data_IF_249194387400
#
_entry.id   IF_249194387400
#
_cell.length_a   1.000
_cell.length_b   1.000
_cell.length_c   1.000
_cell.angle_alpha   90.00
_cell.angle_beta   90.00
_cell.angle_gamma   90.00
#
_symmetry.space_group_name_H-M   'P 1'
#
loop_
_entity.id
_entity.type
_entity.pdbx_description
1 polymer ?
#
# COMPACT_ATOMS: atom_id res chain seq x y z
N UNK A 1 -31.28 17.14 -6.54
CA UNK A 1 -30.25 17.54 -5.82
C UNK A 1 -29.76 16.76 -5.28
N UNK A 2 -28.61 16.67 -5.41
CA UNK A 2 -26.83 16.26 -5.28
C UNK A 2 -26.80 16.17 -3.79
N UNK A 3 -26.71 14.96 -3.50
CA UNK A 3 -25.93 14.59 -1.76
C UNK A 3 -24.88 15.27 -1.84
N UNK A 4 -24.88 16.10 -0.56
CA UNK A 4 -23.78 16.74 0.25
C UNK A 4 -23.17 16.14 0.27
N UNK A 5 -21.71 16.44 -0.11
CA UNK A 5 -21.06 14.97 0.78
C UNK A 5 -20.73 15.28 2.24
N UNK A 6 -20.49 13.80 2.53
CA UNK A 6 -20.68 13.42 3.92
C UNK A 6 -19.29 14.51 5.26
N UNK A 7 -19.31 15.36 5.97
CA UNK A 7 -18.30 15.69 6.40
C UNK A 7 -17.08 15.06 7.04
N UNK A 8 -15.91 14.99 6.96
CA UNK A 8 -14.51 13.92 7.14
C UNK A 8 -14.06 13.74 6.34
N UNK A 9 -12.78 14.86 6.42
CA UNK A 9 -11.27 14.27 4.96
C UNK A 9 -11.24 12.54 5.95
N UNK A 10 -11.27 11.70 5.00
CA UNK A 10 -10.81 10.27 6.02
C UNK A 10 -9.22 10.62 6.47
N UNK A 11 -9.05 10.69 7.80
CA UNK A 11 -7.57 10.21 7.65
C UNK A 11 -7.43 9.28 8.50
N UNK A 12 -6.92 8.21 7.08
CA UNK A 12 -6.18 6.45 7.45
C UNK A 12 -5.17 6.05 7.40
N UNK A 13 -5.20 5.11 8.28
CA UNK A 13 -4.21 4.55 9.04
C UNK A 13 -4.26 2.94 8.40
N UNK A 14 -3.59 3.21 7.14
CA UNK A 14 -3.68 1.64 6.71
C UNK A 14 -3.69 0.53 7.33
N UNK A 15 -2.99 0.56 8.54
CA UNK A 15 -2.72 -0.57 9.61
C UNK A 15 -4.11 -0.84 10.36
N UNK A 16 -5.14 0.19 10.23
CA UNK A 16 -6.19 -0.27 11.16
C UNK A 16 -7.16 -1.33 10.16
N UNK A 17 -6.80 -1.59 8.83
CA UNK A 17 -7.75 -2.74 8.56
C UNK A 17 -7.09 -4.13 8.52
N UNK A 18 -6.05 -4.31 9.54
CA UNK A 18 -6.01 -6.06 9.85
C UNK A 18 -5.85 -5.94 11.49
N UNK A 19 -6.41 -7.06 11.97
CA UNK A 19 -6.06 -7.44 13.50
C UNK A 19 -4.78 -7.36 14.07
N UNK A 20 -3.51 -7.61 13.07
CA UNK A 20 -2.86 -7.45 13.29
C UNK A 20 -1.43 -6.56 12.69
N UNK A 21 -1.51 -5.14 13.27
CA UNK A 21 -1.05 -4.15 12.80
C UNK A 21 0.40 -3.98 12.55
N UNK A 22 0.95 -4.76 13.33
CA UNK A 22 2.73 -5.24 13.24
C UNK A 22 3.44 -5.85 11.95
N UNK A 23 2.21 -6.54 11.30
CA UNK A 23 2.37 -7.10 9.77
C UNK A 23 2.53 -6.11 9.29
N UNK A 24 2.15 -5.35 8.72
CA UNK A 24 1.90 -4.11 7.97
C UNK A 24 3.65 -4.12 7.63
N UNK A 25 3.50 -4.39 5.87
CA UNK A 25 4.96 -3.63 5.75
C UNK A 25 6.05 -5.21 6.08
N UNK A 26 5.44 -5.78 6.72
CA UNK A 26 6.63 -6.96 7.04
C UNK A 26 6.61 -8.37 6.80
N UNK A 27 5.23 -8.27 5.80
CA UNK A 27 5.32 -9.79 5.39
C UNK A 27 4.71 -9.60 4.02
N UNK A 28 5.03 -10.29 3.60
CA UNK A 28 4.53 -11.01 1.78
C UNK A 28 3.19 -11.61 2.14
N UNK A 29 2.82 -11.77 2.92
CA UNK A 29 1.15 -12.27 2.79
C UNK A 29 -0.03 -11.05 2.48
N UNK A 30 -1.02 -10.60 1.82
CA UNK A 30 -1.79 -9.99 2.27
C UNK A 30 -1.98 -9.41 3.45
N UNK A 31 -2.27 -7.55 3.71
CA UNK A 31 -3.15 -7.30 4.55
C UNK A 31 -3.87 -8.25 5.09
N UNK A 32 -5.37 -8.14 4.68
CA UNK A 32 -6.53 -8.45 5.05
C UNK A 32 -6.58 -9.88 4.10
N UNK A 33 -7.66 -10.26 5.06
CA UNK A 33 -8.25 -11.73 4.32
C UNK A 33 -9.72 -11.68 4.12
N UNK A 34 -9.82 -12.32 2.87
CA UNK A 34 -11.25 -12.10 1.71
C UNK A 34 -11.10 -11.35 0.93
N UNK A 35 -12.18 -10.57 0.79
CA UNK A 35 -12.54 -9.44 -0.33
C UNK A 35 -12.08 -8.16 0.07
N UNK A 36 -11.71 -7.44 -0.95
CA UNK A 36 -11.60 -5.92 -0.88
C UNK A 36 -12.72 -4.72 -0.50
N UNK A 37 -13.60 -4.57 0.74
CA UNK A 37 -15.22 -4.34 0.83
C UNK A 37 -14.54 -2.44 0.09
N UNK A 38 -13.82 -1.80 0.22
CA UNK A 38 -13.72 -0.66 0.23
C UNK A 38 -12.85 0.11 0.05
N UNK A 39 -12.47 1.16 -1.37
CA UNK A 39 -11.50 2.18 -1.30
C UNK A 39 -10.32 2.08 -0.28
N UNK A 40 -10.49 2.35 0.73
CA UNK A 40 -9.65 2.48 2.01
C UNK A 40 -9.08 1.40 2.34
N UNK A 41 -9.51 0.47 2.31
CA UNK A 41 -9.09 -1.22 2.56
C UNK A 41 -8.59 -1.60 1.27
N UNK A 42 -8.43 -1.25 0.25
CA UNK A 42 -7.97 -1.12 -1.04
C UNK A 42 -6.32 -0.56 -0.94
N UNK A 43 -6.80 0.70 -0.92
CA UNK A 43 -5.70 1.60 -0.90
C UNK A 43 -4.46 1.10 0.71
N UNK A 44 -4.97 0.60 1.37
CA UNK A 44 -4.07 0.32 2.64
C UNK A 44 -3.53 -1.22 2.27
N UNK A 45 -3.94 -2.20 1.11
CA UNK A 45 -3.88 -3.22 0.87
C UNK A 45 -2.84 -3.22 -0.57
N UNK A 46 -2.69 -1.78 -1.01
CA UNK A 46 -1.95 -1.61 -2.11
C UNK A 46 -0.54 -1.21 -1.46
N UNK A 47 -0.57 -0.39 -0.38
CA UNK A 47 0.53 0.33 0.54
C UNK A 47 1.23 -0.80 0.86
N UNK A 48 0.71 -2.17 1.64
CA UNK A 48 1.14 -3.27 2.10
C UNK A 48 2.47 -3.72 1.58
N UNK A 49 1.43 -3.81 0.41
CA UNK A 49 2.41 -4.59 -1.03
C UNK A 49 3.55 -3.61 -1.04
N UNK A 50 3.96 -2.28 -1.38
CA UNK A 50 4.63 -1.56 -1.88
C UNK A 50 5.77 -1.16 -0.40
N UNK A 51 4.97 -1.42 0.96
CA UNK A 51 6.35 -1.33 2.06
C UNK A 51 6.95 -2.73 2.18
N UNK A 52 6.36 -3.61 1.81
CA UNK A 52 6.82 -5.50 1.65
C UNK A 52 8.29 -5.13 0.85
N UNK A 53 7.78 -3.96 -0.78
CA UNK A 53 8.99 -4.26 -1.55
C UNK A 53 9.87 -3.36 -1.38
N UNK A 54 10.04 -2.54 -0.76
CA UNK A 54 10.52 -1.58 -0.34
C UNK A 54 11.48 -2.47 0.96
N UNK A 55 10.93 -3.04 1.76
CA UNK A 55 11.52 -3.84 3.10
C UNK A 55 12.58 -4.80 2.03
N UNK A 56 12.23 -5.70 1.07
CA UNK A 56 12.95 -6.51 0.71
C UNK A 56 13.99 -5.85 0.01
N UNK A 57 13.84 -4.93 -0.75
CA UNK A 57 15.51 -3.98 -1.65
C UNK A 57 15.93 -3.84 -0.83
N UNK A 58 15.74 -3.37 0.66
CA UNK A 58 16.53 -2.69 1.68
C UNK A 58 17.14 -4.13 2.19
N UNK A 59 16.83 -5.20 2.78
CA UNK A 59 17.30 -6.47 3.32
C UNK A 59 18.26 -7.10 2.00
N UNK A 60 18.17 -6.97 0.62
CA UNK A 60 19.03 -7.61 -0.53
C UNK A 60 20.52 -6.53 -0.27
N UNK A 61 20.30 -5.28 0.19
CA UNK A 61 21.67 -4.38 0.08
C UNK A 61 21.93 -4.33 2.20
N UNK A 62 21.79 -5.35 2.64
CA UNK A 62 21.82 -5.32 3.98
C UNK A 62 21.75 -4.40 4.99
N UNK A 63 20.52 -3.80 4.55
CA UNK A 63 20.12 -2.39 5.77
C UNK A 63 18.56 -2.34 5.82
N UNK A 64 18.37 -1.37 6.66
CA UNK A 64 16.68 -1.64 7.33
C UNK A 64 16.43 0.03 6.75
N UNK A 65 15.53 0.60 7.11
CA UNK A 65 15.04 1.75 6.76
C UNK A 65 15.80 2.61 7.55
N UNK A 66 15.96 2.72 8.62
CA UNK A 66 16.96 3.60 9.64
C UNK A 66 18.04 3.58 8.96
N UNK A 67 18.86 2.74 8.30
CA UNK A 67 20.17 2.55 7.76
C UNK A 67 20.19 3.30 6.64
N UNK A 68 18.94 3.05 5.62
CA UNK A 68 18.97 4.15 4.19
C UNK A 68 18.68 5.64 4.85
N UNK A 69 17.78 5.90 5.72
CA UNK A 69 18.22 7.25 6.09
C UNK A 69 18.92 8.08 6.68
N UNK A 70 19.74 7.21 7.18
CA UNK A 70 21.17 7.43 8.06
C UNK A 70 22.26 7.83 6.79
N UNK A 71 22.35 7.58 5.72
CA UNK A 71 23.53 7.62 4.69
C UNK A 71 22.97 7.72 3.19
N UNK A 72 21.55 8.40 3.17
CA UNK A 72 20.92 9.19 1.80
C UNK A 72 20.53 10.39 2.13
N UNK A 73 21.22 11.07 1.46
CA UNK A 73 19.90 12.67 1.76
C UNK A 73 18.74 12.35 1.19
N UNK A 74 18.19 12.91 2.27
CA UNK A 74 16.52 12.54 1.26
C UNK A 74 16.06 13.73 0.64
N UNK A 75 15.06 14.47 -0.24
CA UNK A 75 15.05 15.30 -0.86
C UNK A 75 14.19 16.29 0.39
N UNK A 76 14.07 17.18 0.27
CA UNK A 76 13.06 18.37 1.07
C UNK A 76 11.72 18.18 0.99
N UNK A 77 10.84 17.70 2.34
CA UNK A 77 9.76 17.46 2.94
C UNK A 77 9.81 15.75 2.94
N UNK A 78 10.91 15.13 2.16
CA UNK A 78 10.85 13.80 2.73
C UNK A 78 11.90 13.86 4.32
N UNK A 79 11.10 12.73 5.25
CA UNK A 79 11.87 12.98 6.51
C UNK A 79 12.18 11.01 6.61
N UNK A 80 12.81 10.92 7.50
CA UNK A 80 13.28 9.44 8.18
C UNK A 80 11.77 9.19 9.25
N UNK A 81 11.75 10.11 9.59
CA UNK A 81 10.15 9.68 10.58
C UNK A 81 8.81 9.33 9.62
N UNK A 82 8.64 10.07 8.47
CA UNK A 82 7.86 10.51 7.64
C UNK A 82 8.23 8.44 6.78
N UNK A 83 9.24 7.82 6.52
CA UNK A 83 9.36 6.83 5.84
C UNK A 83 8.86 5.87 6.79
N UNK A 84 9.32 5.85 8.56
CA UNK A 84 9.07 5.14 9.07
C UNK A 84 7.52 4.56 9.46
N UNK A 85 6.58 6.07 9.83
CA UNK A 85 4.93 5.78 9.85
C UNK A 85 4.26 5.51 8.29
N UNK A 86 4.94 5.67 7.71
CA UNK A 86 4.22 4.68 6.46
C UNK A 86 4.95 3.10 6.46
N UNK A 87 5.59 3.10 6.70
CA UNK A 87 6.32 1.87 7.03
C UNK A 87 5.59 0.56 8.17
N UNK A 88 5.19 1.09 8.97
CA UNK A 88 3.89 0.80 10.28
C UNK A 88 3.02 1.22 9.99
N UNK A 89 2.53 1.46 8.96
CA UNK A 89 0.93 2.23 7.93
C UNK A 89 0.27 3.07 9.49
N UNK A 90 1.44 4.12 9.69
CA UNK A 90 0.46 5.18 10.58
C UNK A 90 0.41 6.53 9.65
N UNK A 91 0.71 6.14 8.74
CA UNK A 91 0.82 7.85 7.70
C UNK A 91 0.02 6.59 5.91
N UNK A 92 -0.70 7.59 5.69
CA UNK A 92 -0.96 7.23 4.32
C UNK A 92 0.43 7.55 3.47
N UNK A 93 0.91 6.87 2.08
CA UNK A 93 1.48 7.30 1.09
C UNK A 93 1.23 8.38 0.21
N UNK A 94 1.64 9.48 0.15
CA UNK A 94 1.28 9.74 -1.02
C UNK A 94 2.09 9.88 -2.43
N UNK A 95 1.67 10.55 -3.23
CA UNK A 95 2.13 10.53 -4.38
C UNK A 95 3.83 10.98 -4.51
N UNK A 96 4.58 11.94 -3.78
CA UNK A 96 5.37 12.82 -3.79
C UNK A 96 6.47 11.07 -3.37
N UNK A 97 5.64 10.53 -1.99
CA UNK A 97 6.70 9.18 -1.56
C UNK A 97 6.76 8.43 -2.92
N UNK A 98 5.73 7.70 -3.41
CA UNK A 98 5.64 6.82 -4.72
C UNK A 98 7.04 7.06 -5.41
N UNK A 99 6.74 8.16 -5.96
CA UNK A 99 7.82 8.86 -7.01
C UNK A 99 9.20 8.73 -6.52
N UNK A 100 9.27 9.10 -5.31
CA UNK A 100 10.73 9.13 -4.55
C UNK A 100 11.37 7.46 -4.20
N UNK A 101 10.11 6.68 -4.19
CA UNK A 101 10.45 5.21 -4.28
C UNK A 101 10.65 4.76 -5.48
N UNK A 102 10.03 5.10 -6.60
CA UNK A 102 10.05 4.97 -8.21
C UNK A 102 11.44 5.12 -8.55
N UNK A 103 11.69 5.96 -8.26
CA UNK A 103 13.56 6.93 -8.92
C UNK A 103 14.29 5.79 -7.71
N UNK A 104 14.28 5.51 -7.05
CA UNK A 104 15.01 4.43 -5.99
C UNK A 104 15.08 2.78 -6.11
N UNK A 105 14.21 2.52 -6.78
CA UNK A 105 14.09 1.11 -6.53
C UNK A 105 13.76 0.65 -8.12
N UNK A 106 14.15 0.20 -9.05
CA UNK A 106 14.39 -0.92 -10.03
C UNK A 106 12.72 -1.58 -10.02
N UNK A 107 12.22 -0.84 -11.32
CA UNK A 107 10.80 -1.64 -11.40
C UNK A 107 9.51 -1.63 -10.61
N UNK A 108 9.54 -0.25 -9.37
CA UNK A 108 8.42 -0.16 -8.54
C UNK A 108 7.63 0.20 -9.05
N UNK A 109 7.64 0.92 -9.87
CA UNK A 109 6.35 2.16 -10.51
C UNK A 109 5.63 0.32 -11.42
N UNK A 110 6.34 -0.06 -12.11
CA UNK A 110 5.85 -1.63 -12.70
C UNK A 110 4.83 -2.00 -11.57
N UNK A 111 5.61 -2.64 -11.05
CA UNK A 111 5.07 -3.30 -9.72
C UNK A 111 3.82 -2.44 -8.65
N UNK A 112 4.16 -1.49 -8.28
CA UNK A 112 3.04 -0.68 -8.46
C UNK A 112 1.94 -0.79 -8.67
N UNK A 113 1.87 -0.50 -10.76
CA UNK A 113 0.72 -0.80 -11.80
C UNK A 113 -0.35 -2.26 -11.33
N UNK A 114 1.05 -2.91 -11.45
CA UNK A 114 0.41 -4.13 -11.01
C UNK A 114 -0.16 -4.84 -9.72
N UNK A 115 -0.06 -4.11 -8.82
CA UNK A 115 -0.68 -4.72 -7.32
C UNK A 115 -2.19 -3.62 -7.38
N UNK A 116 -1.81 -2.26 -7.88
CA UNK A 116 -3.11 -1.25 -8.60
C UNK A 116 -4.05 -2.58 -8.88
N UNK A 117 -4.12 -2.56 -9.86
CA UNK A 117 -4.95 -3.52 -10.98
C UNK A 117 -5.48 -4.76 -10.12
N UNK A 118 -4.54 -5.63 -9.49
CA UNK A 118 -4.82 -6.51 -8.62
C UNK A 118 -5.91 -6.59 -7.10
N UNK A 119 -5.37 -4.92 -6.64
CA UNK A 119 -6.55 -4.64 -5.36
C UNK A 119 -7.87 -4.25 -6.47
N UNK A 120 -7.87 -3.41 -7.29
CA UNK A 120 -9.13 -2.62 -8.05
C UNK A 120 -9.72 -3.71 -8.96
N UNK A 121 -9.18 -4.95 -8.93
CA UNK A 121 -10.33 -5.81 -9.74
C UNK A 121 -11.37 -6.42 -8.32
N UNK A 122 -12.27 -6.10 -9.55
CA UNK A 122 -14.29 -6.76 -8.63
C UNK A 122 -13.31 -8.48 -8.46
N UNK A 123 -14.48 -9.30 -7.81
CA UNK A 123 -14.23 -10.77 -8.06
C UNK A 123 -15.74 -10.68 -9.09
N UNK A 124 -14.89 -11.57 -10.38
CA UNK A 124 -16.27 -12.05 -11.35
C UNK A 124 -17.08 -11.93 -10.77
N UNK A 125 -18.31 -11.72 -11.43
CA UNK A 125 -19.57 -12.08 -11.09
C UNK A 125 -19.89 -13.90 -11.49
N UNK A 126 -19.51 -14.44 -10.52
CA UNK A 126 -19.53 -16.10 -10.65
C UNK A 126 -21.16 -16.63 -10.79
N UNK A 127 -21.61 -15.66 -11.14
CA UNK A 127 -23.35 -15.89 -11.30
C UNK A 127 -23.23 -16.45 -12.91
N UNK A 128 -22.99 -16.12 -14.19
CA UNK A 128 -22.99 -16.19 -15.36
C UNK A 128 -23.15 -17.66 -16.00
N UNK A 129 -22.42 -18.88 -15.31
CA UNK A 129 -22.34 -19.95 -15.78
C UNK A 129 -23.02 -20.77 -15.56
N UNK A 130 -24.32 -20.53 -14.48
CA UNK A 130 -25.53 -21.25 -14.35
C UNK A 130 -27.05 -21.08 -15.06
N UNK A 131 -26.76 -20.96 -16.52
CA UNK A 131 -27.84 -20.31 -17.24
C UNK A 131 -27.90 -20.72 -18.57
N UNK A 132 -27.00 -21.73 -19.04
CA UNK A 132 -27.26 -22.50 -20.15
C UNK A 132 -26.89 -24.21 -19.89
N UNK A 133 -27.39 -24.41 -19.62
CA UNK A 133 -28.38 -25.64 -19.99
C UNK A 133 -29.79 -25.71 -19.20
N UNK A 134 -30.59 -25.30 -19.79
CA UNK A 134 -32.46 -25.67 -19.89
C UNK A 134 -32.35 -26.39 -21.35
#
# INVERSE_FOLDING_TARGET
>A
MGRLPKPGGAVIEPRSFTNIPKKFGQTSSRLTVGTIDSPQQGAAEFQHALMNRIREWLVDRGMNLRGYCNVTELPSGLTADRFYRLSVGEAMMGLTDLMYWASVIPDFAEMAGRVMEAVAAKPEDEDQVASTTG
#
